data_IF_176525767053
#
_entry.id   IF_176525767053
#
_cell.length_a   1.000
_cell.length_b   1.000
_cell.length_c   1.000
_cell.angle_alpha   90.00
_cell.angle_beta   90.00
_cell.angle_gamma   90.00
#
_symmetry.space_group_name_H-M   'P 1'
#
loop_
_entity.id
_entity.type
_entity.pdbx_description
1 polymer ?
#
# COMPACT_ATOMS: atom_id res chain seq x y z
N UNK A 1 25.21 6.35 -4.35
CA UNK A 1 25.33 4.92 -3.12
C UNK A 1 23.90 4.81 -3.59
N UNK A 2 23.23 2.97 -3.87
CA UNK A 2 21.97 2.70 -3.60
C UNK A 2 21.61 2.81 -2.57
N UNK A 3 20.53 2.29 -2.14
CA UNK A 3 19.84 2.63 -1.08
C UNK A 3 20.33 1.48 -0.25
N UNK A 4 20.58 2.23 1.56
CA UNK A 4 21.38 1.03 2.22
C UNK A 4 20.47 -0.05 3.19
N UNK A 5 19.61 -0.52 2.10
CA UNK A 5 18.32 -1.52 3.17
C UNK A 5 18.46 -2.77 2.81
N UNK A 6 17.93 -3.80 3.18
CA UNK A 6 17.83 -4.81 3.08
C UNK A 6 16.82 -4.84 1.56
N UNK A 7 17.30 -6.62 1.20
CA UNK A 7 16.19 -6.35 0.28
C UNK A 7 15.09 -7.63 1.49
N UNK A 8 14.07 -6.58 1.58
CA UNK A 8 13.08 -7.54 2.50
C UNK A 8 11.67 -5.94 2.80
N UNK A 9 10.35 -6.93 2.40
CA UNK A 9 9.12 -6.67 2.93
C UNK A 9 8.40 -7.13 4.30
N UNK A 10 7.98 -6.00 4.99
CA UNK A 10 7.18 -6.06 6.12
C UNK A 10 5.81 -5.52 5.75
N UNK A 11 5.03 -6.68 6.12
CA UNK A 11 3.44 -6.52 5.73
C UNK A 11 3.21 -6.16 7.23
N UNK A 12 2.29 -5.08 7.16
CA UNK A 12 1.97 -4.33 8.53
C UNK A 12 0.11 -5.18 8.30
N UNK A 13 0.20 -6.48 9.56
CA UNK A 13 -0.57 -7.08 10.00
C UNK A 13 -1.46 -6.97 11.29
N UNK A 14 -1.20 -5.87 12.34
CA UNK A 14 -1.28 -6.08 13.22
C UNK A 14 -2.07 -4.45 13.65
N UNK A 15 -2.40 -3.62 12.73
CA UNK A 15 -3.18 -2.06 13.23
C UNK A 15 -4.40 -2.67 12.82
N UNK A 16 -5.12 -3.27 13.17
CA UNK A 16 -6.61 -3.73 12.68
C UNK A 16 -6.73 -3.61 11.51
N UNK A 17 -5.47 -4.21 10.62
CA UNK A 17 -6.05 -3.77 8.92
C UNK A 17 -7.38 -4.58 8.56
N UNK A 18 -8.10 -3.74 7.93
CA UNK A 18 -9.35 -4.20 7.08
C UNK A 18 -9.55 -5.51 6.35
N UNK A 19 -9.62 -6.75 6.60
CA UNK A 19 -9.41 -7.91 6.47
C UNK A 19 -10.52 -8.91 7.02
N UNK A 20 -11.71 -8.34 6.69
CA UNK A 20 -13.09 -9.11 7.63
C UNK A 20 -13.18 -10.44 6.78
N UNK A 21 -13.03 -10.48 5.75
CA UNK A 21 -12.92 -11.66 4.69
C UNK A 21 -11.33 -12.55 4.49
N UNK A 22 -10.11 -12.25 4.68
CA UNK A 22 -9.43 -12.71 4.49
C UNK A 22 -8.30 -12.73 4.91
N UNK A 23 -7.38 -13.63 5.62
CA UNK A 23 -6.32 -13.69 6.51
C UNK A 23 -4.81 -12.62 5.71
N UNK A 24 -4.16 -11.95 6.12
CA UNK A 24 -2.97 -11.10 4.98
C UNK A 24 -2.54 -11.62 4.24
N UNK A 25 -2.13 -12.84 5.02
CA UNK A 25 -1.21 -13.82 4.08
C UNK A 25 -1.68 -14.49 2.67
N UNK A 26 -2.79 -14.44 2.51
CA UNK A 26 -4.08 -15.03 1.59
C UNK A 26 -4.06 -13.76 1.09
N UNK A 27 -5.17 -12.56 1.73
CA UNK A 27 -5.27 -11.31 0.87
C UNK A 27 -3.72 -11.17 -0.17
N UNK A 28 -2.63 -10.89 0.08
CA UNK A 28 -1.53 -10.41 -0.59
C UNK A 28 -0.61 -11.67 -1.64
N UNK A 29 -0.97 -13.02 -1.00
CA UNK A 29 -0.41 -13.81 -1.62
C UNK A 29 0.48 -14.08 -3.00
N UNK A 30 -0.24 -13.17 -3.91
CA UNK A 30 0.81 -12.72 -5.19
C UNK A 30 1.43 -11.55 -4.85
N UNK A 31 1.37 -10.57 -4.36
CA UNK A 31 2.41 -9.59 -4.17
C UNK A 31 3.49 -10.45 -3.25
N UNK A 32 3.43 -11.50 -2.11
CA UNK A 32 4.34 -11.98 -1.82
C UNK A 32 5.11 -12.65 -2.23
N UNK A 33 4.69 -13.58 -3.48
CA UNK A 33 4.79 -14.36 -4.20
C UNK A 33 6.43 -13.59 -5.47
N UNK A 34 5.89 -12.47 -5.88
CA UNK A 34 6.48 -11.62 -6.36
C UNK A 34 7.46 -10.94 -6.04
N UNK A 35 7.80 -10.75 -4.82
CA UNK A 35 8.75 -10.14 -3.77
C UNK A 35 9.51 -11.74 -3.69
N UNK A 36 9.57 -12.47 -3.27
CA UNK A 36 10.17 -14.08 -3.00
C UNK A 36 10.41 -14.29 -4.11
N UNK A 37 10.07 -14.00 -5.26
CA UNK A 37 10.96 -14.42 -7.12
C UNK A 37 11.74 -13.36 -7.19
N UNK A 38 11.76 -12.17 -6.94
CA UNK A 38 12.48 -11.15 -6.65
C UNK A 38 13.87 -11.26 -5.55
N UNK A 39 13.65 -12.19 -4.98
CA UNK A 39 14.89 -12.18 -4.01
C UNK A 39 14.79 -11.63 -2.80
N UNK A 40 13.48 -11.01 -2.00
CA UNK A 40 13.15 -10.64 -1.06
C UNK A 40 12.78 -11.59 0.06
N UNK A 41 13.19 -10.99 0.82
CA UNK A 41 12.27 -11.90 2.47
C UNK A 41 10.91 -11.08 2.87
N UNK A 42 10.08 -11.96 2.94
CA UNK A 42 8.49 -11.22 3.23
C UNK A 42 8.29 -11.68 4.92
N UNK A 43 7.67 -10.66 5.63
CA UNK A 43 7.67 -11.01 6.99
C UNK A 43 6.28 -10.39 6.96
N UNK A 44 5.64 -10.92 8.05
CA UNK A 44 4.19 -10.37 8.94
C UNK A 44 4.53 -9.28 10.20
N UNK A 45 3.98 -8.37 10.19
CA UNK A 45 4.31 -7.82 11.88
C UNK A 45 3.67 -8.50 13.09
N UNK A 46 2.90 -9.40 12.36
CA UNK A 46 2.25 -10.43 13.86
C UNK A 46 3.23 -11.31 14.42
N UNK A 47 4.16 -12.00 13.26
CA UNK A 47 5.28 -12.54 13.81
C UNK A 47 6.71 -12.13 13.53
N UNK A 48 6.80 -10.70 13.64
CA UNK A 48 8.45 -10.10 13.95
C UNK A 48 7.97 -8.97 14.52
N UNK A 49 6.96 -8.28 15.00
CA UNK A 49 6.86 -6.85 15.61
C UNK A 49 6.87 -6.29 14.48
N UNK A 50 6.16 -4.79 14.83
CA UNK A 50 6.22 -4.10 13.58
C UNK A 50 7.34 -2.93 13.99
N UNK A 51 8.48 -3.32 13.37
CA UNK A 51 10.01 -3.00 13.70
C UNK A 51 10.48 -2.49 11.92
N UNK A 52 9.82 -1.43 11.44
CA UNK A 52 9.79 -1.04 9.90
C UNK A 52 11.23 -0.20 9.49
N UNK A 53 12.01 -0.41 10.02
CA UNK A 53 13.29 0.85 10.19
C UNK A 53 13.81 -0.47 9.87
N UNK A 54 14.12 -2.07 9.86
CA UNK A 54 14.74 -3.30 10.11
C UNK A 54 14.80 -3.33 8.71
N UNK A 55 13.87 -2.95 8.14
CA UNK A 55 13.38 -3.49 6.42
C UNK A 55 13.61 -2.59 5.55
N UNK A 56 13.69 -2.73 4.11
CA UNK A 56 13.64 -2.06 2.79
C UNK A 56 12.61 -1.38 2.52
N UNK A 57 11.03 -2.72 2.65
CA UNK A 57 9.83 -1.63 2.34
C UNK A 57 8.93 -2.30 3.52
N UNK A 58 8.18 -1.51 3.21
CA UNK A 58 6.77 -1.79 4.35
C UNK A 58 5.43 -1.59 3.56
N UNK A 59 4.55 -2.62 3.44
CA UNK A 59 3.51 -2.66 2.97
C UNK A 59 2.45 -2.04 4.37
N UNK A 60 1.62 -0.79 4.14
CA UNK A 60 0.57 -0.63 5.40
C UNK A 60 -0.50 -0.37 4.15
N UNK A 61 -1.65 -1.37 4.45
CA UNK A 61 -2.82 -1.16 4.24
C UNK A 61 -3.82 -1.56 4.91
N UNK A 62 -4.62 -0.14 4.64
CA UNK A 62 -6.22 -0.20 5.28
C UNK A 62 -6.20 -0.17 7.12
N UNK A 63 -4.96 0.20 7.50
CA UNK A 63 -5.15 0.15 8.97
C UNK A 63 -5.77 1.26 9.70
N UNK A 64 -6.62 -0.18 10.46
CA UNK A 64 -7.99 0.36 11.40
C UNK A 64 -7.80 1.13 12.61
N UNK A 65 -6.47 1.29 12.92
CA UNK A 65 -5.70 1.65 14.46
C UNK A 65 -4.71 2.66 14.06
N UNK A 66 -4.49 3.88 14.80
CA UNK A 66 -3.46 4.57 14.28
C UNK A 66 -2.15 4.21 15.03
N UNK A 67 -1.38 4.76 14.20
CA UNK A 67 0.38 4.31 14.68
C UNK A 67 0.48 5.52 16.04
N UNK A 68 1.15 4.73 16.21
CA UNK A 68 2.30 5.58 17.38
C UNK A 68 3.06 6.60 17.35
N UNK A 69 3.41 7.08 17.99
CA UNK A 69 5.06 8.82 17.63
C UNK A 69 6.27 7.45 17.41
N UNK A 70 6.04 6.48 18.25
CA UNK A 70 7.41 5.46 18.28
C UNK A 70 7.63 4.65 16.86
N UNK A 71 6.32 4.08 16.31
CA UNK A 71 6.48 3.87 14.62
C UNK A 71 6.20 4.84 13.97
N UNK A 72 5.45 6.20 14.20
CA UNK A 72 5.79 6.85 12.75
C UNK A 72 7.56 7.17 13.00
N UNK A 73 7.87 7.33 14.00
CA UNK A 73 10.09 7.90 14.22
C UNK A 73 10.26 6.64 13.30
N UNK A 74 9.79 5.93 13.60
CA UNK A 74 10.54 4.00 13.02
C UNK A 74 10.15 3.91 11.04
N UNK A 75 9.22 4.04 10.99
CA UNK A 75 8.84 4.54 9.54
C UNK A 75 9.37 5.51 8.98
N UNK A 76 9.92 6.71 9.41
CA UNK A 76 10.98 7.91 9.30
C UNK A 76 12.11 7.34 8.87
N UNK A 77 12.28 6.85 10.45
CA UNK A 77 14.02 6.00 9.85
C UNK A 77 13.94 5.48 8.77
N UNK A 78 13.07 4.13 8.01
CA UNK A 78 13.21 3.72 7.21
C UNK A 78 13.33 4.48 5.95
N UNK A 79 12.73 5.52 5.94
CA UNK A 79 12.56 6.50 4.48
C UNK A 79 13.78 7.32 4.80
N UNK A 80 13.94 7.78 5.91
CA UNK A 80 15.43 8.24 5.74
C UNK A 80 17.08 7.77 5.26
N UNK A 81 16.97 6.28 5.60
CA UNK A 81 17.59 5.81 4.47
C UNK A 81 17.60 4.71 2.90
N UNK A 82 16.42 5.56 2.63
CA UNK A 82 16.36 5.03 0.65
C UNK A 82 15.42 4.04 1.23
N UNK A 83 14.72 3.54 2.56
CA UNK A 83 13.62 1.99 2.61
C UNK A 83 12.48 3.00 1.72
N UNK A 84 11.15 2.05 1.61
CA UNK A 84 9.95 2.17 0.99
C UNK A 84 9.03 2.17 1.77
N UNK A 85 7.82 2.80 1.60
CA UNK A 85 6.28 2.94 1.96
C UNK A 85 5.23 2.53 0.92
N UNK A 86 4.77 1.66 0.79
CA UNK A 86 3.39 1.22 -0.27
C UNK A 86 2.39 0.86 0.58
N UNK A 87 1.63 2.09 0.26
CA UNK A 87 0.13 2.51 1.32
C UNK A 87 -0.60 2.12 0.29
N UNK A 88 -1.87 1.34 0.66
CA UNK A 88 -2.93 0.95 0.11
C UNK A 88 -4.07 1.41 1.03
N UNK A 89 -4.80 2.38 0.66
CA UNK A 89 -6.31 2.64 1.15
C UNK A 89 -7.38 1.72 0.14
N UNK A 90 -8.93 1.79 0.88
CA UNK A 90 -9.97 1.47 0.22
C UNK A 90 -11.38 2.14 0.44
N UNK A 91 -12.39 1.77 -0.18
CA UNK A 91 -13.31 2.60 -0.28
C UNK A 91 -14.14 2.69 0.93
N UNK A 92 -14.31 4.06 1.40
CA UNK A 92 -14.90 4.94 2.58
C UNK A 92 -15.98 4.28 3.31
N UNK A 93 -16.45 3.51 2.46
CA UNK A 93 -17.77 3.33 3.35
C UNK A 93 -17.67 1.52 4.28
N UNK A 94 -15.95 0.89 3.62
CA UNK A 94 -15.52 0.13 4.48
C UNK A 94 -14.38 0.49 5.34
N UNK A 95 -13.71 1.99 5.06
CA UNK A 95 -12.76 1.85 5.72
C UNK A 95 -12.49 3.41 5.97
N UNK A 96 -12.05 4.14 6.86
CA UNK A 96 -11.94 5.60 7.23
C UNK A 96 -10.21 5.67 7.11
N UNK A 97 -10.52 6.26 5.73
CA UNK A 97 -9.19 7.14 5.56
C UNK A 97 -8.15 8.02 5.82
N UNK A 98 -9.05 8.77 7.54
CA UNK A 98 -7.88 10.01 8.04
C UNK A 98 -6.77 8.81 8.64
N UNK A 99 -7.05 7.73 8.93
CA UNK A 99 -5.83 7.28 9.48
C UNK A 99 -4.41 7.12 8.68
N UNK A 100 -4.74 6.82 7.60
CA UNK A 100 -3.57 6.96 6.36
C UNK A 100 -3.51 8.28 6.59
N UNK A 101 -4.32 9.72 6.28
CA UNK A 101 -3.88 10.62 5.84
C UNK A 101 -2.90 11.42 7.11
N UNK A 102 -3.36 11.37 8.35
CA UNK A 102 -2.72 11.28 9.18
C UNK A 102 -1.45 10.33 9.45
N UNK A 103 -1.09 9.64 9.27
CA UNK A 103 0.03 8.89 9.03
C UNK A 103 1.16 10.11 8.45
N UNK A 104 0.79 9.39 6.90
CA UNK A 104 1.03 9.97 5.66
C UNK A 104 1.99 11.66 5.84
N UNK A 105 0.58 12.45 6.80
CA UNK A 105 0.96 13.63 7.71
C UNK A 105 2.12 13.72 8.25
N UNK A 106 2.16 13.20 9.34
CA UNK A 106 3.12 12.57 9.95
C UNK A 106 4.54 12.25 9.68
N UNK A 107 4.56 12.02 8.51
CA UNK A 107 5.64 11.76 7.59
C UNK A 107 6.17 12.68 6.59
N UNK A 108 5.35 13.86 6.80
CA UNK A 108 5.56 15.11 5.79
C UNK A 108 5.29 14.59 4.20
N UNK A 109 4.39 13.65 3.63
CA UNK A 109 3.71 13.17 2.40
C UNK A 109 2.59 14.28 2.19
N UNK A 110 2.92 14.84 1.11
CA UNK A 110 1.61 15.11 0.53
C UNK A 110 0.79 14.58 -0.07
N UNK A 111 0.27 13.21 -0.07
CA UNK A 111 -0.48 12.52 -0.44
C UNK A 111 -1.51 12.31 -0.10
N UNK A 112 -2.70 12.45 -0.41
CA UNK A 112 -4.23 12.44 0.46
C UNK A 112 -5.08 11.01 -0.18
N UNK A 113 -5.27 10.69 0.79
CA UNK A 113 -6.84 9.17 0.27
C UNK A 113 -8.07 10.30 0.82
N UNK A 114 -9.03 10.00 0.05
CA UNK A 114 -10.50 11.13 -0.10
C UNK A 114 -10.97 9.71 0.37
N UNK A 115 -12.33 9.97 1.43
CA UNK A 115 -13.24 9.41 1.64
C UNK A 115 -14.61 9.51 0.53
N UNK A 116 -14.16 9.27 -0.87
CA UNK A 116 -15.21 9.13 -1.83
C UNK A 116 -14.46 8.23 -2.38
N UNK A 117 -15.62 7.69 -3.64
CA UNK A 117 -15.39 6.84 -4.88
C UNK A 117 -15.03 7.52 -5.86
N UNK A 118 -14.28 6.85 -6.55
CA UNK A 118 -13.71 7.36 -8.05
C UNK A 118 -15.03 6.41 -8.61
N UNK A 119 -15.93 7.21 -10.32
CA UNK A 119 -16.91 6.69 -10.74
C UNK A 119 -16.49 7.56 -12.19
N UNK A 120 -16.66 6.23 -13.39
CA UNK A 120 -16.55 6.87 -14.60
C UNK A 120 -17.90 5.88 -15.80
N UNK A 121 -18.96 6.38 -15.71
CA UNK A 121 -20.09 5.56 -16.71
C UNK A 121 -19.77 5.76 -17.87
N UNK A 122 -18.71 5.96 -18.60
CA UNK A 122 -17.81 6.01 -19.92
C UNK A 122 -16.99 5.00 -20.57
N UNK A 123 -15.83 4.81 -19.27
CA UNK A 123 -14.80 3.87 -19.24
C UNK A 123 -14.69 3.13 -18.04
N UNK A 124 -15.69 1.80 -17.95
CA UNK A 124 -16.07 1.32 -16.87
C UNK A 124 -15.94 -0.16 -17.41
N UNK A 125 -15.47 -1.09 -16.55
CA UNK A 125 -15.32 -2.71 -16.50
C UNK A 125 -16.79 -3.34 -16.26
N UNK A 126 -17.61 -4.34 -17.20
CA UNK A 126 -18.92 -4.65 -17.12
C UNK A 126 -19.71 -3.52 -16.96
N UNK A 127 -19.89 -2.61 -17.41
CA UNK A 127 -21.20 -1.45 -16.89
C UNK A 127 -21.16 -1.56 -15.42
N UNK A 128 -20.05 -1.28 -14.79
CA UNK A 128 -19.98 -0.89 -13.29
C UNK A 128 -19.02 0.20 -13.11
N UNK A 129 -19.88 1.41 -12.88
CA UNK A 129 -19.67 2.96 -13.13
C UNK A 129 -18.03 3.14 -12.49
N UNK A 130 -18.04 2.30 -11.06
CA UNK A 130 -16.98 2.16 -9.91
C UNK A 130 -16.11 1.44 -10.19
N UNK A 131 -15.93 0.36 -11.66
CA UNK A 131 -14.84 0.07 -12.08
C UNK A 131 -14.32 0.33 -13.36
N UNK A 132 -13.62 1.80 -12.76
CA UNK A 132 -12.88 2.42 -13.60
C UNK A 132 -11.28 1.96 -14.62
N UNK A 133 -11.56 2.19 -15.66
CA UNK A 133 -10.76 1.69 -16.65
C UNK A 133 -9.78 2.82 -17.20
N UNK A 134 -8.73 2.69 -17.25
CA UNK A 134 -8.19 4.08 -18.02
C UNK A 134 -6.71 3.44 -19.35
N UNK A 135 -6.46 4.17 -20.26
CA UNK A 135 -5.70 3.99 -21.03
C UNK A 135 -4.52 4.89 -21.03
N UNK A 136 -5.09 6.18 -20.30
CA UNK A 136 -4.25 7.33 -20.49
C UNK A 136 -3.12 7.40 -19.21
N UNK A 137 -1.47 6.94 -19.63
CA UNK A 137 -0.49 6.74 -18.90
C UNK A 137 0.02 7.86 -19.50
N UNK A 138 0.80 9.14 -18.52
CA UNK A 138 2.05 9.66 -18.95
C UNK A 138 2.85 8.69 -19.55
N UNK A 139 4.57 9.14 -20.45
CA UNK A 139 5.38 8.22 -20.83
C UNK A 139 6.21 8.61 -19.62
N UNK A 140 6.53 7.16 -18.65
CA UNK A 140 7.16 6.96 -17.98
C UNK A 140 8.09 5.65 -17.52
N UNK A 141 8.91 5.26 -17.17
CA UNK A 141 9.35 4.10 -17.15
C UNK A 141 8.72 3.21 -16.55
N UNK A 142 7.80 3.05 -15.56
CA UNK A 142 6.51 2.46 -15.14
C UNK A 142 5.37 2.15 -16.00
N UNK A 143 5.42 2.91 -16.90
CA UNK A 143 4.14 2.43 -17.75
C UNK A 143 4.86 2.59 -19.19
N UNK A 144 6.01 2.15 -19.34
CA UNK A 144 6.61 1.71 -20.67
C UNK A 144 6.08 0.11 -21.08
N UNK A 145 5.49 -0.10 -22.15
CA UNK A 145 5.20 -1.13 -22.83
C UNK A 145 3.80 -1.60 -22.40
N UNK A 146 3.07 -0.71 -21.57
CA UNK A 146 1.63 -1.12 -21.09
C UNK A 146 0.76 -0.56 -22.61
N UNK A 147 0.25 -1.36 -22.92
CA UNK A 147 -0.95 -0.89 -24.40
C UNK A 147 -2.30 -1.13 -23.90
N UNK A 148 -2.62 -1.71 -22.65
CA UNK A 148 -4.20 -2.10 -21.91
C UNK A 148 -3.95 -2.29 -20.70
N UNK A 149 -4.23 -1.53 -19.29
CA UNK A 149 -4.47 -1.36 -18.47
C UNK A 149 -6.02 -1.52 -17.77
N UNK A 150 -6.19 -2.99 -16.95
CA UNK A 150 -7.34 -2.43 -16.06
C UNK A 150 -7.68 -2.18 -14.92
N UNK A 151 -7.38 -1.25 -14.36
CA UNK A 151 -7.45 -0.41 -12.71
C UNK A 151 -8.78 -0.80 -12.95
N UNK A 152 -8.54 -1.68 -11.16
CA UNK A 152 -9.88 -2.16 -10.61
C UNK A 152 -9.66 -1.28 -9.11
N UNK A 153 -10.14 0.07 -9.40
CA UNK A 153 -9.99 0.82 -8.02
C UNK A 153 -10.96 0.93 -6.91
N UNK A 154 -10.88 0.38 -5.82
CA UNK A 154 -11.41 0.38 -4.49
C UNK A 154 -13.13 -0.59 -5.16
N UNK A 155 -13.27 -1.36 -3.91
CA UNK A 155 -14.60 -2.30 -4.03
C UNK A 155 -15.36 -1.56 -2.82
#
# INVERSE_FOLDING_TARGET
>A
SGPKVPKSLLIDDIHSNYTEEFEPSKRYETLIQEFRGKGYTVDLASVKGFSPENYGVVLVATPGDAFSAGEIADLSALLSRGGKIIVLGEWFEYYDNTILNTLLSALGIDIQFSNNKIVDESNNYGLVEYWVTTSLFESHRITSGLDEIALFGAC
#
